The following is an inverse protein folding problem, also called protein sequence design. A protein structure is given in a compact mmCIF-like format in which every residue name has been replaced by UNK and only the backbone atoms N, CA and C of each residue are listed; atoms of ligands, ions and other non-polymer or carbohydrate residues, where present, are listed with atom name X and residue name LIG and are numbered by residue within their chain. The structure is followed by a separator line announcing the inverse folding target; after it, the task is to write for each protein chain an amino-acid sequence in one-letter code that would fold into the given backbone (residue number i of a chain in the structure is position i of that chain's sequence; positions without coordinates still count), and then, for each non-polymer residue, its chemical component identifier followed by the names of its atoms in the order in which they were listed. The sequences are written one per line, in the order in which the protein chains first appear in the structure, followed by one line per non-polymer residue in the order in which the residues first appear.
data_IF_776637533767
#
_entry.id   IF_776637533767
#
_cell.length_a   1.000
_cell.length_b   1.000
_cell.length_c   1.000
_cell.angle_alpha   90.00
_cell.angle_beta   90.00
_cell.angle_gamma   90.00
#
_symmetry.space_group_name_H-M   'P 1'
#
loop_
_entity.id
_entity.type
_entity.pdbx_description
1 polymer ?
#
# COMPACT_ATOMS: atom_id res chain seq x y z
N UNK A 1 5.91 7.71 21.46
CA UNK A 1 6.70 7.50 19.85
C UNK A 1 5.34 7.39 19.26
N UNK A 2 5.15 8.54 17.94
CA UNK A 2 4.56 7.99 17.07
C UNK A 2 4.96 6.66 15.83
N UNK A 3 4.98 5.71 15.84
CA UNK A 3 5.19 4.62 14.54
C UNK A 3 4.67 5.32 13.55
N UNK A 4 5.39 5.38 12.47
CA UNK A 4 5.09 6.22 11.41
C UNK A 4 3.51 6.27 10.76
N UNK A 5 3.22 7.12 10.49
CA UNK A 5 1.64 6.86 9.66
C UNK A 5 1.10 6.13 9.37
N UNK A 6 0.31 5.36 9.79
CA UNK A 6 -0.21 3.61 9.50
C UNK A 6 -1.96 4.77 9.86
N UNK A 7 -2.74 4.52 8.39
CA UNK A 7 -3.98 4.76 8.32
C UNK A 7 -4.43 3.62 7.64
N UNK A 8 -6.09 3.47 8.19
CA UNK A 8 -6.81 2.23 7.51
C UNK A 8 -8.23 2.63 7.15
N UNK A 9 -8.75 2.64 6.73
CA UNK A 9 -10.55 2.64 6.27
C UNK A 9 -10.92 1.79 6.03
N UNK A 10 -12.26 1.23 6.78
CA UNK A 10 -13.05 0.18 6.45
C UNK A 10 -14.65 0.57 5.45
N UNK A 11 -14.58 -0.29 4.79
CA UNK A 11 -15.67 -0.72 3.43
C UNK A 11 -16.52 -0.77 4.02
N UNK A 12 -18.14 -0.75 3.54
CA UNK A 12 -19.71 -1.86 3.13
C UNK A 12 -18.75 -3.33 2.78
N UNK A 13 -19.02 -4.00 3.85
CA UNK A 13 -18.53 -5.91 3.62
C UNK A 13 -17.38 -6.13 4.32
N UNK A 14 -16.54 -5.06 5.51
CA UNK A 14 -16.04 -6.60 6.13
C UNK A 14 -14.49 -5.59 5.33
N UNK A 15 -14.67 -4.70 4.35
CA UNK A 15 -13.04 -4.21 3.21
C UNK A 15 -12.53 -3.32 4.01
N UNK A 16 -11.34 -4.06 4.31
CA UNK A 16 -10.24 -3.04 4.85
C UNK A 16 -9.37 -2.91 4.59
N UNK A 17 -9.01 -1.40 4.36
CA UNK A 17 -7.65 -0.94 3.34
C UNK A 17 -6.56 -0.33 4.65
N UNK A 18 -5.35 -0.73 4.42
CA UNK A 18 -4.13 0.07 5.41
C UNK A 18 -3.10 0.31 4.32
N UNK A 19 -2.31 1.68 5.01
CA UNK A 19 -1.66 2.12 4.26
C UNK A 19 -0.55 2.33 5.57
N UNK A 20 0.94 2.07 5.19
CA UNK A 20 2.10 2.20 6.34
C UNK A 20 3.09 3.03 5.11
N UNK A 21 3.63 4.12 6.44
CA UNK A 21 4.88 4.55 6.04
C UNK A 21 5.95 3.59 6.19
N UNK A 22 6.64 3.29 4.58
CA UNK A 22 7.63 2.24 5.03
C UNK A 22 8.53 2.17 3.64
N UNK A 23 9.80 1.60 3.47
CA UNK A 23 11.02 1.64 2.91
C UNK A 23 10.98 0.96 1.77
N UNK A 24 10.19 0.15 1.27
CA UNK A 24 9.82 -0.70 0.13
C UNK A 24 8.43 -0.79 -0.01
N UNK A 25 8.40 -0.46 -1.83
CA UNK A 25 7.50 -0.59 -2.45
C UNK A 25 6.86 -1.38 -3.69
N UNK A 26 6.12 -2.63 -3.48
CA UNK A 26 5.51 -3.50 -4.52
C UNK A 26 5.47 -4.73 -3.79
N UNK A 27 4.40 -4.84 -3.92
CA UNK A 27 3.52 -6.31 -3.26
C UNK A 27 4.21 -7.22 -2.18
N UNK A 28 4.83 -6.19 -1.47
CA UNK A 28 5.37 -6.98 -0.24
C UNK A 28 5.56 -5.85 1.33
N UNK A 29 4.26 -6.06 1.92
CA UNK A 29 4.05 -5.94 2.82
C UNK A 29 4.75 -7.58 3.06
N UNK A 30 5.91 -8.06 3.60
CA UNK A 30 6.33 -9.40 3.97
C UNK A 30 5.15 -10.19 4.40
N UNK A 31 5.05 -11.31 3.51
CA UNK A 31 3.45 -12.31 3.70
C UNK A 31 3.26 -12.28 5.48
N UNK A 32 4.60 -12.55 6.23
CA UNK A 32 4.39 -12.56 7.07
C UNK A 32 3.67 -11.63 8.14
N UNK A 33 3.84 -9.99 8.07
CA UNK A 33 3.44 -8.71 8.30
C UNK A 33 1.93 -9.27 8.35
N UNK A 34 1.16 -9.30 6.55
CA UNK A 34 -0.04 -9.25 6.60
C UNK A 34 -0.34 -10.81 7.15
N UNK A 35 0.24 -11.96 7.28
CA UNK A 35 -0.03 -13.00 8.03
C UNK A 35 -1.02 -13.07 9.74
N UNK A 36 0.52 -12.16 10.21
CA UNK A 36 0.21 -11.22 11.42
C UNK A 36 -0.83 -10.80 11.99
N UNK A 37 -0.69 -9.94 11.01
CA UNK A 37 -1.90 -8.91 11.41
C UNK A 37 -3.55 -9.58 11.06
N UNK A 38 -3.05 -10.23 10.10
CA UNK A 38 -4.84 -11.43 9.67
C UNK A 38 -4.93 -12.10 11.23
N UNK A 39 -3.67 -12.92 12.02
CA UNK A 39 -3.91 -13.68 12.93
C UNK A 39 -4.57 -13.00 14.28
N UNK A 40 -3.81 -11.84 14.54
CA UNK A 40 -4.61 -10.57 15.18
C UNK A 40 -5.71 -10.24 14.62
N UNK A 41 -6.10 -9.78 13.59
CA UNK A 41 -7.16 -9.66 13.70
C UNK A 41 -8.71 -10.44 13.80
N UNK A 42 -8.30 -11.80 13.46
CA UNK A 42 -8.79 -13.20 13.30
C UNK A 42 -9.17 -13.13 15.00
N UNK A 43 -8.38 -12.87 15.85
CA UNK A 43 -8.47 -12.95 17.45
C UNK A 43 -9.75 -12.43 17.99
N UNK A 44 -9.59 -10.98 17.32
CA UNK A 44 -10.06 -9.34 17.47
C UNK A 44 -11.88 -9.89 16.99
N UNK A 45 -11.89 -9.79 15.91
CA UNK A 45 -13.33 -9.74 15.03
C UNK A 45 -13.65 -11.13 14.34
N UNK A 46 -12.94 -12.48 14.79
CA UNK A 46 -13.23 -13.59 14.07
C UNK A 46 -12.80 -14.12 12.31
N UNK A 47 -13.68 -14.34 11.59
CA UNK A 47 -13.53 -14.35 10.37
C UNK A 47 -14.27 -12.79 9.57
N UNK A 48 -14.29 -11.86 10.36
CA UNK A 48 -14.64 -10.55 9.52
C UNK A 48 -13.15 -10.09 8.62
N UNK A 49 -11.98 -10.41 8.56
CA UNK A 49 -11.26 -10.18 8.18
C UNK A 49 -10.25 -11.32 7.56
N UNK A 50 -10.24 -11.37 6.13
CA UNK A 50 -9.45 -12.31 5.42
C UNK A 50 -8.04 -11.90 4.34
N UNK A 51 -7.61 -12.93 3.85
CA UNK A 51 -6.62 -12.19 2.75
C UNK A 51 -7.75 -11.83 1.44
N UNK A 52 -8.92 -11.79 1.29
CA UNK A 52 -9.70 -11.46 0.03
C UNK A 52 -10.16 -10.21 0.30
N UNK A 53 -9.87 -9.66 1.47
CA UNK A 53 -10.76 -8.04 2.25
C UNK A 53 -9.85 -7.59 2.55
N UNK A 54 -8.80 -7.95 3.03
CA UNK A 54 -7.53 -6.93 3.99
C UNK A 54 -6.71 -6.88 2.83
N UNK A 55 -6.18 -5.25 2.52
CA UNK A 55 -5.39 -4.75 2.01
C UNK A 55 -4.66 -4.19 2.67
N UNK A 56 -2.82 -4.19 2.09
CA UNK A 56 -2.02 -3.33 2.72
C UNK A 56 -1.35 -3.43 2.13
N UNK A 57 -0.83 -2.01 2.17
CA UNK A 57 0.10 -1.12 1.33
C UNK A 57 1.09 -0.03 1.88
N UNK A 58 2.56 -0.08 1.41
CA UNK A 58 3.13 0.97 1.66
C UNK A 58 3.35 2.13 0.77
N UNK A 59 4.40 3.54 1.41
CA UNK A 59 3.71 4.60 0.68
C UNK A 59 5.08 4.50 -0.02
N UNK A 60 6.51 3.55 0.40
CA UNK A 60 7.88 3.89 -0.09
C UNK A 60 8.56 4.92 0.72
N UNK A 61 8.28 5.16 1.36
CA UNK A 61 8.98 6.03 2.10
C UNK A 61 10.35 5.59 2.72
N UNK A 62 11.75 5.62 1.95
CA UNK A 62 12.81 5.39 2.18
C UNK A 62 13.75 5.62 3.39
N UNK A 63 13.02 6.57 4.59
CA UNK A 63 13.39 6.86 5.42
C UNK A 63 12.90 6.23 6.95
N UNK A 64 12.05 5.46 6.75
CA UNK A 64 11.69 4.08 7.58
C UNK A 64 12.47 3.35 8.11
N UNK A 65 12.60 2.98 9.35
CA UNK A 65 13.50 1.76 9.94
C UNK A 65 12.79 0.27 9.30
N UNK A 66 14.38 -0.91 9.00
CA UNK A 66 14.35 -1.52 8.12
C UNK A 66 14.18 -3.29 9.10
N UNK A 67 14.66 -4.52 8.13
CA UNK A 67 14.95 -5.60 9.49
C UNK A 67 13.47 -5.93 9.72
N UNK A 68 12.40 -6.32 8.46
CA UNK A 68 10.77 -6.54 8.95
C UNK A 68 10.51 -7.56 7.63
N UNK A 69 11.74 -7.44 6.68
CA UNK A 69 11.09 -8.52 5.68
C UNK A 69 11.00 -10.07 5.71
N UNK A 70 11.93 -10.36 6.51
CA UNK A 70 12.59 -11.81 6.72
C UNK A 70 12.99 -12.79 5.51
N UNK A 71 13.42 -11.79 4.41
CA UNK A 71 14.03 -12.37 3.63
C UNK A 71 15.60 -11.54 3.32
N UNK A 72 16.19 -12.56 3.45
CA UNK A 72 17.71 -12.26 3.51
C UNK A 72 18.20 -10.94 2.66
N UNK A 73 17.45 -11.30 1.33
CA UNK A 73 18.23 -10.42 0.15
C UNK A 73 17.91 -8.81 0.48
N UNK A 74 16.31 -9.04 1.72
CA UNK A 74 16.26 -7.48 1.93
C UNK A 74 16.46 -6.84 3.09
N UNK A 75 16.99 -7.58 4.06
CA UNK A 75 17.47 -7.76 5.74
C UNK A 75 19.09 -7.40 5.81
N UNK A 76 19.69 -8.03 4.60
CA UNK A 76 20.78 -7.70 4.79
C UNK A 76 21.97 -6.72 4.92
N UNK A 77 20.96 -5.62 4.79
CA UNK A 77 20.99 -3.69 4.45
C UNK A 77 21.03 -3.04 6.06
N UNK A 78 20.00 -4.18 6.89
CA UNK A 78 19.92 -4.02 8.28
C UNK A 78 20.34 -4.92 9.12
N UNK A 79 21.12 -5.84 8.52
CA UNK A 79 21.92 -6.58 9.41
C UNK A 79 21.61 -7.77 9.64
N UNK A 80 19.97 -7.98 8.91
CA UNK A 80 19.01 -9.33 9.47
C UNK A 80 17.84 -8.53 10.03
N UNK A 81 16.85 -9.54 10.56
CA UNK A 81 15.44 -9.30 11.24
C UNK A 81 15.58 -8.71 12.57
N UNK A 82 14.73 -7.59 12.78
CA UNK A 82 14.85 -6.77 14.10
C UNK A 82 13.62 -7.09 14.47
N UNK A 83 13.26 -7.72 15.47
CA UNK A 83 11.42 -8.14 16.01
C UNK A 83 11.26 -6.48 16.58
N UNK A 84 12.06 -5.59 16.87
CA UNK A 84 10.84 -4.52 17.40
C UNK A 84 10.71 -3.89 16.25
N UNK A 85 11.14 -3.63 14.96
CA UNK A 85 10.75 -3.41 13.99
C UNK A 85 9.33 -3.77 13.73
N UNK A 86 9.60 -4.97 13.47
CA UNK A 86 8.55 -5.99 12.62
C UNK A 86 7.18 -5.78 13.53
N UNK A 87 7.44 -6.36 15.34
CA UNK A 87 5.82 -5.83 15.87
C UNK A 87 5.27 -4.58 15.71
N UNK A 88 6.47 -3.63 15.81
CA UNK A 88 5.71 -2.31 15.96
C UNK A 88 5.31 -1.67 14.70
N UNK A 89 5.53 -2.64 13.21
CA UNK A 89 4.74 -2.26 12.30
C UNK A 89 3.22 -3.12 12.52
N UNK A 90 3.63 -4.35 12.43
CA UNK A 90 2.13 -5.11 12.90
C UNK A 90 1.02 -4.91 14.19
N UNK A 91 1.96 -4.56 14.95
CA UNK A 91 0.89 -3.60 16.22
C UNK A 91 0.30 -2.35 15.91
N UNK A 92 1.29 -1.53 14.84
CA UNK A 92 0.71 -0.13 14.53
C UNK A 92 -0.43 -0.43 13.50
N UNK A 93 -0.34 -1.45 12.52
CA UNK A 93 -1.30 -1.58 11.33
C UNK A 93 -2.57 -2.19 12.11
N UNK A 94 -2.46 -3.34 12.99
CA UNK A 94 -3.67 -4.25 13.56
C UNK A 94 -4.27 -2.93 14.05
N UNK A 95 -3.80 -1.70 14.85
CA UNK A 95 -4.26 -0.77 15.77
C UNK A 95 -5.58 0.27 15.06
N UNK A 96 -4.50 0.70 13.67
CA UNK A 96 -5.39 1.33 12.46
C UNK A 96 -6.37 0.79 12.38
N UNK A 97 -6.67 -0.41 12.13
CA UNK A 97 -8.02 -1.19 11.78
C UNK A 97 -8.63 -1.83 12.27
N UNK A 98 -8.66 -1.89 14.05
CA UNK A 98 -9.05 -1.79 15.16
C UNK A 98 -10.07 -0.35 15.22
N UNK A 99 -9.30 0.24 15.19
CA UNK A 99 -9.74 2.21 14.93
C UNK A 99 -10.68 2.36 14.10
N UNK A 100 -10.39 1.89 13.09
CA UNK A 100 -11.04 2.54 11.76
C UNK A 100 -12.82 1.52 11.95
N UNK A 101 -12.68 -0.08 12.39
CA UNK A 101 -13.51 -1.16 12.30
C UNK A 101 -14.44 -0.04 13.53
N UNK A 102 -13.98 -0.01 14.63
CA UNK A 102 -14.48 0.71 15.80
C UNK A 102 -15.44 1.79 15.77
N UNK A 103 -14.82 3.18 14.60
CA UNK A 103 -15.48 4.26 14.28
C UNK A 103 -16.18 3.86 12.98
N UNK A 104 -16.59 2.91 12.41
CA UNK A 104 -17.33 2.91 11.46
C UNK A 104 -18.74 3.36 11.43
N UNK A 105 -19.07 4.37 10.03
CA UNK A 105 -20.40 5.05 10.33
C UNK A 105 -20.92 5.32 9.02
N UNK A 106 -22.06 5.60 8.73
CA UNK A 106 -22.82 5.39 7.74
C UNK A 106 -21.99 6.71 6.77
N UNK A 107 -21.70 6.07 5.76
CA UNK A 107 -21.39 7.60 4.87
C UNK A 107 -21.20 7.04 3.39
N UNK A 108 -20.55 8.82 2.62
CA UNK A 108 -20.74 8.17 0.79
C UNK A 108 -18.92 8.27 0.64
N UNK A 109 -18.58 7.82 -0.18
CA UNK A 109 -17.57 7.72 -1.23
C UNK A 109 -17.47 8.57 -1.95
N UNK A 110 -16.50 9.48 -2.50
CA UNK A 110 -16.55 10.32 -3.65
C UNK A 110 -15.29 10.26 -4.40
N UNK A 111 -15.49 10.00 -5.90
CA UNK A 111 -14.02 9.94 -6.13
C UNK A 111 -13.72 11.19 -7.34
N UNK A 112 -12.26 11.93 -7.08
CA UNK A 112 -11.63 13.12 -8.17
C UNK A 112 -10.54 12.27 -8.73
N UNK A 113 -10.17 12.67 -10.20
CA UNK A 113 -9.13 12.32 -10.56
C UNK A 113 -8.50 13.77 -11.47
N UNK A 114 -7.38 14.13 -11.71
CA UNK A 114 -6.72 15.08 -12.31
C UNK A 114 -5.03 14.80 -12.24
N UNK A 115 -4.74 15.36 -13.22
CA UNK A 115 -3.25 15.40 -13.03
C UNK A 115 -2.39 16.20 -12.62
N UNK A 116 -0.98 15.81 -12.11
CA UNK A 116 0.14 16.62 -11.50
C UNK A 116 1.23 16.51 -12.01
N UNK A 117 1.70 17.60 -12.75
CA UNK A 117 2.30 18.09 -12.96
C UNK A 117 3.54 18.47 -12.17
N UNK A 118 4.71 18.41 -12.78
CA UNK A 118 6.57 18.35 -12.05
C UNK A 118 6.47 17.95 -10.65
N UNK A 119 5.98 17.01 -10.45
CA UNK A 119 6.24 16.28 -8.98
C UNK A 119 7.00 14.61 -9.52
N UNK A 120 6.97 14.35 -10.40
CA UNK A 120 7.97 13.31 -10.53
C UNK A 120 8.82 13.60 -12.24
N UNK A 121 9.85 12.60 -11.97
CA UNK A 121 10.51 12.40 -13.31
C UNK A 121 10.30 10.76 -13.73
N UNK A 122 10.71 10.29 -15.20
CA UNK A 122 11.27 9.11 -15.31
C UNK A 122 12.82 8.74 -15.21
N UNK A 123 13.13 8.18 -14.38
CA UNK A 123 14.50 7.50 -13.73
C UNK A 123 14.75 7.19 -14.51
N UNK A 124 14.26 6.02 -15.83
CA UNK A 124 15.26 5.58 -16.95
C UNK A 124 14.15 5.69 -18.43
N UNK A 125 14.45 6.72 -18.78
CA UNK A 125 13.66 7.04 -20.07
C UNK A 125 14.20 6.22 -21.46
N UNK A 126 15.25 5.66 -21.34
CA UNK A 126 15.89 5.26 -22.60
C UNK A 126 15.12 3.55 -22.26
N UNK A 127 15.18 3.16 -21.40
CA UNK A 127 14.62 1.73 -20.94
C UNK A 127 12.70 1.98 -21.62
N UNK A 128 12.33 2.92 -21.14
CA UNK A 128 10.61 3.09 -21.60
C UNK A 128 10.38 3.56 -23.26
N UNK A 129 11.77 3.84 -23.71
CA UNK A 129 11.77 4.29 -25.29
C UNK A 129 11.56 2.53 -26.19
N UNK A 130 12.05 1.50 -25.34
CA UNK A 130 12.24 0.20 -25.84
C UNK A 130 10.93 -0.18 -26.03
N UNK A 131 9.41 0.21 -25.32
CA UNK A 131 8.12 0.21 -24.88
C UNK A 131 7.62 -0.20 -26.44
N UNK A 132 6.80 -0.72 -27.03
CA UNK A 132 6.35 -0.18 -28.40
C UNK A 132 5.42 0.51 -28.80
N UNK A 133 5.76 1.63 -30.08
CA UNK A 133 5.57 2.87 -30.15
C UNK A 133 3.88 2.90 -30.39
N UNK A 134 3.53 2.12 -30.53
CA UNK A 134 1.54 1.46 -30.68
C UNK A 134 1.15 2.01 -29.03
N UNK A 135 1.75 1.51 -28.27
CA UNK A 135 1.97 1.80 -26.61
C UNK A 135 2.04 2.98 -25.97
N UNK A 136 3.32 3.41 -26.50
CA UNK A 136 3.46 5.06 -26.10
C UNK A 136 2.81 5.67 -26.28
N UNK A 137 2.43 5.73 -27.85
CA UNK A 137 1.58 7.13 -28.21
C UNK A 137 0.22 7.44 -26.97
N UNK A 138 -0.40 6.50 -26.17
CA UNK A 138 -1.06 5.84 -25.24
C UNK A 138 -1.16 7.36 -24.48
N UNK A 139 0.29 7.57 -24.01
CA UNK A 139 0.31 8.28 -22.58
C UNK A 139 1.01 9.40 -23.37
N UNK A 140 0.46 10.57 -21.87
CA UNK A 140 0.74 12.15 -22.55
C UNK A 140 2.72 12.20 -22.22
N UNK A 141 2.58 11.23 -20.92
CA UNK A 141 3.96 11.47 -20.52
C UNK A 141 4.63 10.10 -19.94
N UNK A 142 5.90 9.99 -19.53
CA UNK A 142 6.64 8.41 -19.57
C UNK A 142 6.79 8.53 -17.87
N UNK A 143 5.97 9.43 -16.99
CA UNK A 143 5.89 9.32 -15.84
C UNK A 143 4.90 8.99 -15.21
N UNK A 144 4.17 8.93 -15.77
CA UNK A 144 2.46 8.18 -14.82
C UNK A 144 1.43 7.25 -15.61
N UNK A 145 0.89 6.65 -15.16
CA UNK A 145 0.11 5.31 -15.47
C UNK A 145 -1.14 6.10 -16.56
N UNK A 146 -1.56 7.23 -16.20
CA UNK A 146 -2.97 7.63 -16.35
C UNK A 146 -3.37 8.53 -17.31
N UNK A 147 -3.80 7.44 -18.97
CA UNK A 147 -4.51 8.39 -19.52
C UNK A 147 -4.88 6.99 -20.72
N UNK A 148 -6.25 7.19 -20.17
CA UNK A 148 -7.01 6.19 -20.29
C UNK A 148 -7.87 7.35 -21.52
N UNK A 149 -8.17 6.82 -22.37
CA UNK A 149 -9.17 7.94 -23.25
C UNK A 149 -10.09 7.95 -22.81
N UNK A 150 -10.84 9.06 -22.81
CA UNK A 150 -12.12 9.47 -21.95
C UNK A 150 -13.38 8.62 -22.78
N UNK A 151 -13.74 7.89 -22.26
CA UNK A 151 -14.72 6.91 -21.97
C UNK A 151 -15.79 7.75 -23.19
N UNK A 152 -15.51 7.50 -24.73
CA UNK A 152 -16.67 7.40 -25.75
C UNK A 152 -17.99 6.82 -24.75
N UNK A 153 -18.97 7.78 -24.83
CA UNK A 153 -20.07 7.47 -24.11
C UNK A 153 -20.81 6.19 -23.88
N UNK A 154 -20.94 5.49 -22.52
CA UNK A 154 -21.93 4.51 -22.47
C UNK A 154 -22.08 4.65 -21.05
N UNK A 155 -23.45 5.62 -21.12
CA UNK A 155 -24.43 5.35 -19.82
C UNK A 155 -25.97 4.76 -20.10
#
# INVERSE_FOLDING_TARGET
MDSGAVQAVEGVGGVACASAEERYKGRLNSEAQQAVVLANLQKLYGGTYTEQNLLLSGTHTHSAPGGFMMDLLYDISTLGFLQETFDAYVDGITMSVRRAHENTRRGRIFINMGEVEGANINRSPTAYENNPETERRKYVHTGTRNNRPPLAGVW
#
